data_IF_680013112497
#
_entry.id   IF_680013112497
#
_cell.length_a   1.000
_cell.length_b   1.000
_cell.length_c   1.000
_cell.angle_alpha   90.00
_cell.angle_beta   90.00
_cell.angle_gamma   90.00
#
_symmetry.space_group_name_H-M   'P 1'
#
loop_
_entity.id
_entity.type
_entity.pdbx_description
1 polymer ?
#
# COMPACT_ATOMS: atom_id res chain seq x y z
N UNK A 1 -20.01 8.68 13.99
CA UNK A 1 -19.31 8.40 12.87
C UNK A 1 -17.91 9.47 12.96
N UNK A 2 -16.65 9.37 13.22
CA UNK A 2 -15.83 10.32 13.83
C UNK A 2 -15.34 11.21 12.35
N UNK A 3 -15.82 12.43 12.07
CA UNK A 3 -14.62 12.95 11.08
C UNK A 3 -13.56 13.39 11.34
N UNK A 4 -13.03 13.21 10.19
CA UNK A 4 -11.43 13.67 10.60
C UNK A 4 -10.69 14.61 9.58
N UNK A 5 -10.09 16.01 10.17
CA UNK A 5 -9.40 16.71 9.10
C UNK A 5 -8.70 16.28 8.12
N UNK A 6 -8.23 17.03 6.57
CA UNK A 6 -7.24 16.54 6.11
C UNK A 6 -5.95 16.11 6.65
N UNK A 7 -5.45 16.97 7.46
CA UNK A 7 -4.23 16.78 8.12
C UNK A 7 -3.95 15.17 9.26
N UNK A 8 -5.08 14.93 9.82
CA UNK A 8 -4.94 13.72 10.55
C UNK A 8 -5.10 12.82 9.49
N UNK A 9 -6.33 12.82 8.48
CA UNK A 9 -5.80 11.40 7.78
C UNK A 9 -4.87 11.40 6.98
N UNK A 10 -4.05 12.11 6.33
CA UNK A 10 -2.62 12.44 5.82
C UNK A 10 -1.94 11.88 6.86
N UNK A 11 -1.68 11.93 8.17
CA UNK A 11 -1.11 11.78 9.87
C UNK A 11 -1.27 10.05 9.91
N UNK A 12 -2.36 9.76 9.63
CA UNK A 12 -2.89 7.91 9.60
C UNK A 12 -2.91 7.39 8.46
N UNK A 13 -2.84 7.91 7.40
CA UNK A 13 -2.57 7.18 6.41
C UNK A 13 -0.98 6.87 6.09
N UNK A 14 -0.25 8.02 6.09
CA UNK A 14 0.69 8.14 5.64
C UNK A 14 1.07 9.20 4.49
N UNK A 15 -0.13 9.31 3.41
CA UNK A 15 0.01 10.08 2.39
C UNK A 15 -0.44 11.64 2.77
N UNK A 16 1.01 12.38 1.42
CA UNK A 16 0.81 13.72 2.12
C UNK A 16 -0.48 14.36 1.78
N UNK A 17 -1.05 15.78 1.78
CA UNK A 17 -2.16 16.46 1.84
C UNK A 17 -2.38 16.12 -0.27
N UNK A 18 -1.42 16.44 -0.89
CA UNK A 18 -1.38 16.79 -2.09
C UNK A 18 -1.63 15.02 -3.00
N UNK A 19 -1.52 14.28 -2.19
CA UNK A 19 -1.52 13.01 -2.55
C UNK A 19 -3.35 12.39 -2.45
N UNK A 20 -3.45 13.26 -1.27
CA UNK A 20 -5.13 12.79 -0.86
C UNK A 20 -5.92 13.52 -1.98
N UNK A 21 -5.81 14.83 -2.15
CA UNK A 21 -6.32 15.41 -3.29
C UNK A 21 -6.40 15.03 -4.65
N UNK A 22 -5.18 14.48 -4.91
CA UNK A 22 -4.92 13.58 -5.81
C UNK A 22 -5.87 12.59 -5.98
N UNK A 23 -5.70 11.71 -5.19
CA UNK A 23 -6.63 10.25 -4.94
C UNK A 23 -8.23 10.72 -5.53
N UNK A 24 -8.97 11.85 -4.54
CA UNK A 24 -10.02 12.29 -4.74
C UNK A 24 -10.38 13.04 -5.96
N UNK A 25 -9.46 13.68 -6.62
CA UNK A 25 -9.64 13.92 -7.97
C UNK A 25 -9.74 12.65 -8.99
N UNK A 26 -8.98 12.18 -8.86
CA UNK A 26 -8.58 10.51 -9.99
C UNK A 26 -10.09 9.45 -9.98
N UNK A 27 -11.26 9.78 -8.76
CA UNK A 27 -12.03 9.19 -8.08
C UNK A 27 -11.48 7.60 -7.12
N UNK A 28 -10.20 7.76 -6.69
CA UNK A 28 -9.75 6.68 -6.05
C UNK A 28 -11.10 6.53 -4.54
N UNK A 29 -10.65 8.12 -4.22
CA UNK A 29 -11.74 8.40 -2.68
C UNK A 29 -13.24 8.58 -3.34
N UNK A 30 -14.26 7.41 -2.10
CA UNK A 30 -15.70 8.66 -2.54
C UNK A 30 -15.64 10.12 -2.88
N UNK A 31 -16.29 10.96 -3.39
CA UNK A 31 -16.53 12.28 -2.99
C UNK A 31 -16.81 12.38 -1.12
N UNK A 32 -15.36 13.33 -0.84
CA UNK A 32 -15.01 13.05 0.73
C UNK A 32 -16.04 14.45 1.05
N UNK A 33 -16.82 13.70 2.26
CA UNK A 33 -17.91 15.34 2.82
C UNK A 33 -16.94 16.39 3.26
N UNK A 34 -18.32 17.25 3.13
CA UNK A 34 -17.40 18.39 3.42
C UNK A 34 -18.74 19.12 4.27
N UNK A 35 -17.81 20.00 5.46
CA UNK A 35 -18.18 20.72 6.71
C UNK A 35 -19.11 21.77 6.00
N UNK A 36 -20.01 22.57 6.89
CA UNK A 36 -20.88 24.02 6.40
C UNK A 36 -19.72 24.88 5.79
N UNK A 37 -18.60 24.53 6.34
CA UNK A 37 -17.22 25.73 6.27
C UNK A 37 -16.89 25.71 5.16
N UNK A 38 -17.36 24.43 3.97
CA UNK A 38 -16.07 23.84 2.80
C UNK A 38 -15.02 23.12 3.14
N UNK A 39 -14.84 22.27 4.18
CA UNK A 39 -13.54 21.95 4.70
C UNK A 39 -14.19 20.79 4.81
N UNK A 40 -12.93 19.78 4.30
CA UNK A 40 -13.07 18.18 3.86
C UNK A 40 -12.91 17.34 5.31
N UNK A 41 -13.76 16.01 5.15
CA UNK A 41 -13.96 15.51 6.43
C UNK A 41 -14.14 13.71 5.66
N UNK A 42 -12.54 13.26 6.53
CA UNK A 42 -12.80 11.44 6.34
C UNK A 42 -13.25 11.12 7.23
N UNK A 43 -14.08 9.93 7.07
CA UNK A 43 -14.43 8.97 7.71
C UNK A 43 -13.84 8.18 7.95
N UNK A 44 -14.02 7.44 8.91
CA UNK A 44 -13.29 5.92 9.14
C UNK A 44 -13.19 5.38 8.17
N UNK A 45 -14.11 4.91 7.49
CA UNK A 45 -14.28 4.09 6.43
C UNK A 45 -13.27 4.62 5.11
N UNK A 46 -13.11 6.09 4.79
CA UNK A 46 -12.08 6.45 4.09
C UNK A 46 -10.75 6.42 4.31
N UNK A 47 -10.36 6.52 6.23
CA UNK A 47 -8.84 6.16 6.05
C UNK A 47 -8.71 4.10 6.29
N UNK A 48 -9.53 3.36 6.12
CA UNK A 48 -9.43 2.00 6.12
C UNK A 48 -9.20 1.82 4.44
N UNK A 49 -9.58 2.57 3.36
CA UNK A 49 -9.53 2.63 2.23
C UNK A 49 -8.20 3.02 1.86
N UNK A 50 -7.74 4.47 2.55
CA UNK A 50 -5.97 4.95 2.62
C UNK A 50 -4.88 3.78 2.93
N UNK A 51 -5.26 2.99 3.98
CA UNK A 51 -4.73 2.08 4.59
C UNK A 51 -4.42 0.99 3.51
N UNK A 52 -5.44 0.41 2.71
CA UNK A 52 -5.64 -0.35 1.76
C UNK A 52 -4.61 0.07 0.46
N UNK A 53 -5.43 1.50 -0.42
CA UNK A 53 -4.18 1.88 -1.04
C UNK A 53 -3.17 2.03 -1.12
N UNK A 54 -2.72 2.81 0.36
CA UNK A 54 -1.40 2.32 0.67
C UNK A 54 -0.35 0.81 0.47
N UNK A 55 -1.31 -0.06 1.01
CA UNK A 55 -0.42 -1.28 0.58
C UNK A 55 -0.54 -1.92 -0.48
N UNK A 56 -1.52 -1.49 -1.42
CA UNK A 56 -1.38 -1.84 -2.98
C UNK A 56 -0.84 -0.87 -3.89
N UNK A 57 -0.59 0.52 -3.66
CA UNK A 57 0.70 1.22 -3.88
C UNK A 57 2.39 0.28 -3.53
N UNK A 58 2.48 0.51 -2.27
CA UNK A 58 3.65 -0.25 -1.73
C UNK A 58 4.33 -1.04 -2.77
N UNK A 59 3.24 -2.21 -2.72
CA UNK A 59 3.18 -3.27 -3.90
C UNK A 59 3.75 -3.43 -4.81
N UNK A 60 3.55 -2.04 -5.60
CA UNK A 60 3.59 -1.79 -6.75
C UNK A 60 2.43 -2.20 -7.49
N UNK A 61 1.29 -1.70 -7.21
CA UNK A 61 0.30 -1.90 -7.98
C UNK A 61 -0.07 -0.51 -8.76
N UNK A 62 -0.29 -0.78 -10.07
CA UNK A 62 -0.67 0.61 -11.07
C UNK A 62 -1.73 1.22 -10.20
N UNK A 63 -1.70 2.73 -10.04
CA UNK A 63 -2.40 2.97 -9.91
C UNK A 63 -4.03 3.33 -11.22
N UNK A 64 -3.99 2.70 -12.65
CA UNK A 64 -5.45 2.36 -12.77
C UNK A 64 -6.02 1.46 -12.45
N UNK A 65 -4.84 0.22 -11.92
CA UNK A 65 -5.57 -1.01 -11.45
C UNK A 65 -6.44 -0.49 -10.12
N UNK A 66 -5.76 0.03 -9.43
CA UNK A 66 -6.48 1.03 -8.01
C UNK A 66 -7.72 1.76 -8.02
N UNK A 67 -7.36 2.62 -9.17
CA UNK A 67 -8.70 2.89 -9.55
C UNK A 67 -10.02 1.96 -9.76
N UNK A 68 -9.14 1.45 -10.65
CA UNK A 68 -10.30 -0.14 -11.25
C UNK A 68 -11.41 -0.70 -9.94
N UNK A 69 -10.75 -0.88 -9.21
CA UNK A 69 -11.02 -1.61 -7.67
C UNK A 69 -11.93 -0.58 -7.10
N UNK A 70 -11.04 0.77 -6.72
CA UNK A 70 -12.40 1.67 -5.98
C UNK A 70 -13.22 1.88 -7.07
N UNK A 71 -13.44 1.73 -8.08
CA UNK A 71 -15.07 1.55 -9.22
C UNK A 71 -15.50 0.57 -8.71
N UNK A 72 -15.17 -0.40 -8.89
CA UNK A 72 -15.98 -1.83 -8.73
C UNK A 72 -16.76 -1.81 -7.44
N UNK A 73 -15.77 -1.41 -6.62
CA UNK A 73 -16.71 -1.31 -5.14
C UNK A 73 -17.77 -0.01 -4.91
N UNK A 74 -17.11 1.00 -5.36
CA UNK A 74 -18.19 1.75 -5.69
C UNK A 74 -19.77 1.01 -6.44
N UNK A 75 -19.83 0.72 -7.21
CA UNK A 75 -20.88 -0.13 -8.20
C UNK A 75 -21.48 -1.35 -7.30
N UNK A 76 -20.84 -1.47 -6.40
CA UNK A 76 -21.94 -2.34 -5.34
C UNK A 76 -21.09 -3.59 -5.14
N UNK A 77 -22.00 -4.49 -4.29
CA UNK A 77 -21.79 -5.94 -3.49
C UNK A 77 -21.86 -6.81 -5.20
N UNK A 78 -22.33 -6.45 -6.19
CA UNK A 78 -22.42 -7.60 -7.82
C UNK A 78 -20.58 -7.36 -7.68
N UNK A 79 -19.89 -6.74 -7.69
CA UNK A 79 -18.49 -6.40 -8.30
C UNK A 79 -17.76 -7.29 -7.26
N UNK A 80 -18.24 -8.12 -6.07
CA UNK A 80 -17.14 -8.43 -5.20
C UNK A 80 -16.08 -9.62 -5.76
N UNK A 81 -16.85 -10.72 -6.42
CA UNK A 81 -16.16 -11.72 -7.19
C UNK A 81 -15.12 -10.97 -7.79
N UNK A 82 -15.20 -9.76 -8.69
CA UNK A 82 -13.95 -9.44 -9.80
C UNK A 82 -12.78 -8.60 -8.76
N UNK A 83 -13.76 -8.13 -7.76
CA UNK A 83 -13.07 -7.21 -6.61
C UNK A 83 -12.03 -8.37 -6.23
N UNK A 84 -11.90 -9.59 -5.74
CA UNK A 84 -11.58 -10.43 -5.24
C UNK A 84 -10.60 -10.92 -6.01
N UNK A 85 -10.73 -11.26 -6.99
CA UNK A 85 -9.91 -11.93 -8.26
C UNK A 85 -8.78 -10.63 -8.76
N UNK A 86 -9.06 -9.84 -8.24
CA UNK A 86 -7.90 -8.61 -9.14
C UNK A 86 -7.16 -8.73 -7.85
N UNK A 87 -7.84 -8.30 -6.40
CA UNK A 87 -6.36 -8.71 -5.21
C UNK A 87 -5.79 -9.79 -5.36
N UNK A 88 -6.52 -11.55 -5.53
CA UNK A 88 -5.66 -12.49 -6.00
C UNK A 88 -4.91 -12.58 -7.01
N UNK A 89 -4.69 -11.78 -7.72
CA UNK A 89 -4.07 -12.17 -9.14
C UNK A 89 -2.65 -10.95 -8.27
N UNK A 90 -2.95 -9.80 -7.47
CA UNK A 90 -1.70 -8.81 -7.11
C UNK A 90 -1.18 -9.68 -6.14
N UNK A 91 -1.75 -10.61 -5.43
CA UNK A 91 -1.25 -11.28 -4.30
C UNK A 91 -0.45 -11.79 -4.71
N UNK A 92 -0.64 -12.72 -6.00
CA UNK A 92 0.33 -13.67 -6.65
C UNK A 92 1.32 -13.05 -6.93
N UNK A 93 1.25 -11.84 -7.77
CA UNK A 93 2.52 -11.29 -7.73
C UNK A 93 3.21 -10.68 -6.92
N UNK A 94 2.80 -10.02 -5.59
CA UNK A 94 3.30 -9.88 -4.64
C UNK A 94 4.28 -10.72 -4.46
N UNK A 95 3.69 -12.34 -4.08
CA UNK A 95 4.17 -13.82 -3.30
C UNK A 95 5.28 -13.78 -4.61
N UNK A 96 5.35 -14.00 -5.42
CA UNK A 96 6.37 -13.80 -6.79
C UNK A 96 8.02 -12.86 -6.31
N UNK A 97 7.37 -11.94 -6.50
CA UNK A 97 8.22 -11.07 -5.49
C UNK A 97 9.70 -11.50 -4.66
N UNK A 98 8.47 -11.83 -3.69
CA UNK A 98 9.11 -12.26 -2.47
C UNK A 98 10.12 -13.03 -2.81
N UNK A 99 9.56 -14.34 -3.42
CA UNK A 99 10.55 -15.50 -3.81
C UNK A 99 11.54 -15.40 -4.48
N UNK A 100 11.46 -13.98 -5.32
CA UNK A 100 12.61 -13.83 -5.89
C UNK A 100 13.39 -12.97 -5.17
N UNK A 101 12.89 -11.76 -4.97
CA UNK A 101 14.21 -11.05 -3.57
C UNK A 101 14.41 -12.07 -2.67
N UNK A 102 14.06 -13.04 -2.26
CA UNK A 102 14.91 -14.34 -1.09
C UNK A 102 15.86 -14.97 -1.84
N UNK A 103 15.46 -15.40 -2.87
CA UNK A 103 17.19 -16.11 -3.71
C UNK A 103 18.07 -15.31 -3.99
N UNK A 104 17.45 -13.48 -4.23
CA UNK A 104 18.77 -12.72 -4.62
C UNK A 104 19.34 -12.30 -2.79
N UNK A 105 18.60 -12.03 -2.41
CA UNK A 105 19.35 -12.17 -0.83
C UNK A 105 20.34 -13.45 -0.24
N UNK A 106 19.53 -14.59 -0.64
CA UNK A 106 20.66 -15.88 -0.65
C UNK A 106 21.70 -15.86 -0.94
N UNK A 107 21.75 -15.22 -2.57
CA UNK A 107 23.16 -15.09 -3.18
C UNK A 107 24.25 -14.33 -2.67
N UNK A 108 23.73 -12.52 -2.38
CA UNK A 108 24.01 -12.07 -1.75
C UNK A 108 24.76 -12.48 -0.55
N UNK A 109 23.88 -13.44 0.85
CA UNK A 109 24.75 -13.94 1.96
C UNK A 109 25.82 -14.96 1.52
N UNK A 110 25.55 -15.60 0.53
CA UNK A 110 27.15 -16.42 0.09
C UNK A 110 27.93 -15.75 -0.30
N UNK A 111 27.64 -14.49 -0.59
CA UNK A 111 29.07 -13.29 -0.77
C UNK A 111 29.90 -13.15 0.06
N UNK A 112 28.71 -12.57 0.84
CA UNK A 112 29.07 -12.09 2.17
C UNK A 112 30.30 -13.07 3.01
N UNK A 113 29.54 -14.23 2.95
CA UNK A 113 30.00 -15.53 4.00
C UNK A 113 31.77 -15.82 2.73
N UNK A 114 31.71 -15.50 1.56
CA UNK A 114 32.80 -16.29 1.06
C UNK A 114 33.82 -14.76 1.50
N UNK A 115 33.54 -13.71 1.63
CA UNK A 115 34.57 -12.64 1.93
C UNK A 115 34.73 -12.99 3.11
N UNK A 116 34.07 -12.83 4.52
CA UNK A 116 34.14 -13.04 5.54
C UNK A 116 35.24 -14.00 5.79
N UNK A 117 34.94 -15.05 5.07
CA UNK A 117 36.55 -15.97 5.07
C UNK A 117 37.76 -15.85 4.46
N UNK A 118 37.79 -15.11 3.73
CA UNK A 118 38.83 -14.48 3.20
C UNK A 118 39.57 -13.59 3.95
N UNK A 119 38.87 -12.59 4.27
CA UNK A 119 39.33 -11.55 5.19
C UNK A 119 39.92 -11.90 6.54
N UNK A 120 39.74 -13.13 7.01
CA UNK A 120 40.23 -13.43 8.02
C UNK A 120 38.91 -12.93 9.03
N UNK A 121 37.93 -12.15 8.89
CA UNK A 121 37.03 -11.46 9.87
C UNK A 121 36.19 -12.80 9.94
N UNK A 122 36.53 -13.73 11.51
CA UNK A 122 35.73 -14.25 12.26
C UNK A 122 34.13 -13.72 12.00
N UNK A 123 33.00 -14.31 11.82
CA UNK A 123 31.77 -13.69 11.64
C UNK A 123 31.37 -13.22 13.59
N UNK A 124 30.90 -11.81 12.88
CA UNK A 124 30.98 -10.75 14.56
C UNK A 124 30.00 -11.47 15.08
N UNK A 125 29.55 -11.80 16.16
CA UNK A 125 29.05 -11.62 17.22
C UNK A 125 28.24 -10.86 17.32
N UNK A 126 27.02 -11.01 16.87
CA UNK A 126 25.77 -9.53 16.90
C UNK A 126 24.67 -10.43 17.24
N UNK A 127 24.97 -11.13 18.11
CA UNK A 127 23.36 -11.03 19.07
C UNK A 127 22.98 -9.63 20.00
N UNK A 128 21.85 -9.73 19.22
CA UNK A 128 21.06 -8.50 19.98
C UNK A 128 19.53 -8.82 19.51
#
# INVERSE_FOLDING_TARGET
MSGYAPSEAARRSGFSLDTLRYYEKIGLLADVERTAGGQRVFTDDDLGWLVLFRCLRDTGMPIAQMRRYAQLARDGEHTTDERHELLCHHAARVEEQMRLLQRQYDHLREKIRFYERLSGTAPGSEAG
#
